data_IF_315184278418
#
_entry.id   IF_315184278418
#
_cell.length_a   1.000
_cell.length_b   1.000
_cell.length_c   1.000
_cell.angle_alpha   90.00
_cell.angle_beta   90.00
_cell.angle_gamma   90.00
#
_symmetry.space_group_name_H-M   'P 1'
#
loop_
_entity.id
_entity.type
_entity.pdbx_description
1 polymer ?
#
# COMPACT_ATOMS: atom_id res chain seq x y z
N UNK A 1 22.18 -18.88 42.60
CA UNK A 1 21.15 -17.94 43.39
C UNK A 1 21.11 -16.37 42.44
N UNK A 2 21.15 -16.73 41.26
CA UNK A 2 20.72 -15.13 41.16
C UNK A 2 19.16 -15.26 39.89
N UNK A 3 18.58 -13.93 40.26
CA UNK A 3 17.42 -14.28 39.69
C UNK A 3 17.34 -13.74 37.73
N UNK A 4 17.03 -14.21 36.65
CA UNK A 4 17.02 -13.79 35.23
C UNK A 4 15.79 -12.43 35.36
N UNK A 5 16.21 -11.38 34.76
CA UNK A 5 15.38 -10.26 34.63
C UNK A 5 13.71 -10.91 33.48
N UNK A 6 13.03 -10.75 34.30
CA UNK A 6 11.78 -9.96 33.69
C UNK A 6 12.08 -9.75 31.79
N UNK A 7 10.87 -10.46 30.97
CA UNK A 7 10.38 -9.96 29.86
C UNK A 7 9.87 -8.33 29.74
N UNK A 8 9.91 -7.57 28.76
CA UNK A 8 8.79 -6.89 28.03
C UNK A 8 8.14 -7.41 26.89
N UNK A 9 7.07 -8.25 27.08
CA UNK A 9 6.19 -8.87 26.30
C UNK A 9 6.02 -8.25 25.06
N UNK A 10 6.05 -8.27 24.31
CA UNK A 10 5.82 -8.35 22.72
C UNK A 10 4.64 -8.87 22.80
N UNK A 11 3.25 -8.01 22.80
CA UNK A 11 1.78 -8.24 22.91
C UNK A 11 1.57 -8.46 21.57
N UNK A 12 2.20 -10.20 20.54
CA UNK A 12 1.43 -11.61 19.69
C UNK A 12 0.10 -11.25 20.55
N UNK A 13 -0.77 -10.95 19.93
CA UNK A 13 -2.77 -11.10 20.11
C UNK A 13 -2.81 -12.86 20.02
N UNK A 14 -2.53 -13.61 21.19
CA UNK A 14 -2.74 -15.21 21.22
C UNK A 14 -4.31 -15.17 21.44
N UNK A 15 -4.88 -14.85 20.14
CA UNK A 15 -6.43 -15.35 20.32
C UNK A 15 -7.29 -14.85 19.25
N UNK A 16 -6.49 -15.08 18.20
CA UNK A 16 -7.41 -15.71 16.90
C UNK A 16 -7.04 -16.52 16.24
N UNK A 17 -7.93 -17.34 16.35
CA UNK A 17 -7.78 -19.03 15.21
C UNK A 17 -8.72 -18.60 13.89
N UNK A 18 -7.81 -17.81 13.29
CA UNK A 18 -8.09 -17.33 11.73
C UNK A 18 -6.71 -18.22 10.86
N UNK A 19 -7.24 -19.43 10.41
CA UNK A 19 -6.22 -20.19 9.48
C UNK A 19 -5.23 -18.91 9.26
N UNK A 20 -3.96 -19.80 9.13
CA UNK A 20 -2.57 -19.28 8.15
C UNK A 20 -3.66 -19.36 6.93
N UNK A 21 -4.11 -18.47 6.35
CA UNK A 21 -4.44 -17.96 4.72
C UNK A 21 -3.16 -18.76 4.05
N UNK A 22 -2.82 -20.00 3.71
CA UNK A 22 -1.96 -20.40 2.91
C UNK A 22 -1.57 -19.23 1.62
N UNK A 23 -0.07 -19.19 2.17
CA UNK A 23 0.77 -17.80 1.47
C UNK A 23 0.51 -18.90 0.07
N UNK A 24 -0.58 -17.67 -0.53
CA UNK A 24 -1.52 -18.51 -2.15
C UNK A 24 -0.17 -19.07 -3.29
N UNK A 25 1.09 -17.85 -2.44
CA UNK A 25 2.63 -17.89 -3.90
C UNK A 25 3.37 -18.38 -2.44
N UNK A 26 3.77 -19.51 -2.82
CA UNK A 26 5.03 -20.46 -2.35
C UNK A 26 6.56 -19.34 -2.64
N UNK A 27 6.51 -18.38 -3.54
CA UNK A 27 7.63 -17.64 -3.91
C UNK A 27 7.94 -16.21 -3.10
N UNK A 28 6.86 -15.93 -2.58
CA UNK A 28 7.15 -14.30 -1.93
C UNK A 28 7.24 -14.65 -0.56
N UNK A 29 8.08 -14.05 0.38
CA UNK A 29 8.44 -14.56 1.66
C UNK A 29 7.57 -14.03 2.79
N UNK A 30 6.92 -13.42 2.46
CA UNK A 30 5.48 -12.09 3.10
C UNK A 30 4.52 -12.49 2.39
N UNK A 31 3.22 -11.56 3.02
CA UNK A 31 2.07 -11.39 2.74
C UNK A 31 2.33 -9.59 3.33
N UNK A 32 1.12 -8.76 2.50
CA UNK A 32 0.83 -7.68 2.70
C UNK A 32 -0.54 -7.27 2.98
N UNK A 33 -1.60 -7.29 4.00
CA UNK A 33 -2.59 -7.30 3.90
C UNK A 33 -3.46 -6.12 4.88
N UNK A 34 -4.23 -5.78 4.37
CA UNK A 34 -5.52 -4.45 5.02
C UNK A 34 -6.36 -5.72 6.21
N UNK A 35 -6.03 -5.66 7.77
CA UNK A 35 -6.99 -6.73 8.45
C UNK A 35 -7.72 -5.37 9.12
N UNK A 36 -8.72 -5.89 10.25
CA UNK A 36 -9.52 -5.07 11.02
C UNK A 36 -9.71 -5.98 12.56
N UNK A 37 -9.66 -5.07 13.35
CA UNK A 37 -10.05 -5.81 14.44
C UNK A 37 -11.12 -4.71 14.94
N UNK A 38 -11.16 -4.82 16.88
CA UNK A 38 -12.19 -3.94 17.18
C UNK A 38 -11.42 -2.79 17.97
N UNK A 39 -10.65 -2.43 17.24
CA UNK A 39 -10.37 -1.02 17.48
C UNK A 39 -9.61 -0.19 16.06
N UNK A 40 -9.97 -0.84 14.93
CA UNK A 40 -10.02 -0.15 13.84
C UNK A 40 -9.49 -1.50 12.55
N UNK A 41 -8.79 -0.41 11.36
CA UNK A 41 -7.80 -1.36 10.48
C UNK A 41 -6.52 -1.01 10.40
N UNK A 42 -5.58 -2.11 10.02
CA UNK A 42 -3.81 -1.95 10.24
C UNK A 42 -4.07 -2.91 9.22
N UNK A 43 -2.85 -2.57 8.80
CA UNK A 43 -1.71 -3.44 8.33
C UNK A 43 -1.39 -4.61 8.74
N UNK A 44 -1.30 -5.40 8.47
CA UNK A 44 -0.92 -7.26 8.41
C UNK A 44 0.04 -7.32 7.14
N UNK A 45 1.28 -7.76 8.69
CA UNK A 45 2.55 -8.11 7.09
C UNK A 45 3.31 -9.65 8.20
N UNK A 46 2.35 -10.94 7.09
CA UNK A 46 2.93 -12.34 7.76
C UNK A 46 4.51 -12.71 7.07
N UNK A 47 5.10 -12.88 8.23
CA UNK A 47 6.42 -13.34 7.06
C UNK A 47 6.36 -14.92 7.40
N UNK A 48 6.71 -15.42 6.48
CA UNK A 48 7.20 -16.60 6.54
C UNK A 48 8.01 -17.02 7.50
N UNK A 49 8.04 -18.56 8.60
CA UNK A 49 9.11 -18.88 9.60
C UNK A 49 10.30 -19.13 8.95
N UNK A 50 10.29 -19.74 7.73
CA UNK A 50 11.40 -20.36 7.05
C UNK A 50 12.10 -19.02 6.23
N UNK A 51 11.28 -18.06 6.46
CA UNK A 51 12.38 -17.01 5.64
C UNK A 51 12.37 -15.66 6.14
N UNK A 52 11.88 -15.67 7.45
CA UNK A 52 11.61 -14.40 8.23
C UNK A 52 12.57 -13.93 8.23
N UNK A 53 13.86 -13.91 8.82
CA UNK A 53 14.93 -13.43 8.74
C UNK A 53 15.57 -12.91 7.81
N UNK A 54 14.75 -12.80 6.57
CA UNK A 54 15.70 -12.96 5.06
C UNK A 54 15.29 -11.79 4.41
N UNK A 55 14.11 -10.84 5.23
CA UNK A 55 13.27 -10.04 4.83
C UNK A 55 13.64 -8.80 5.51
N UNK A 56 13.29 -8.01 5.10
CA UNK A 56 13.86 -6.46 5.77
C UNK A 56 12.76 -5.15 5.24
N UNK A 57 11.99 -4.88 5.80
CA UNK A 57 11.04 -3.77 6.06
C UNK A 57 11.76 -2.43 6.27
N UNK A 58 11.62 -1.54 5.26
CA UNK A 58 11.99 -0.15 4.91
C UNK A 58 10.77 1.01 4.75
N UNK A 59 10.54 2.01 5.71
CA UNK A 59 9.71 2.86 4.93
C UNK A 59 10.28 3.90 4.37
N UNK A 60 10.12 4.31 2.85
CA UNK A 60 11.05 5.20 2.43
C UNK A 60 10.52 6.84 2.33
N UNK A 61 9.37 6.66 2.40
CA UNK A 61 8.21 7.93 2.70
C UNK A 61 7.23 7.84 3.33
N UNK A 62 7.23 8.98 4.04
CA UNK A 62 5.81 9.19 4.53
C UNK A 62 5.38 10.61 4.63
N UNK A 63 3.77 10.34 3.91
CA UNK A 63 3.01 11.73 3.48
C UNK A 63 2.10 11.90 4.50
N UNK A 64 2.11 12.66 5.86
CA UNK A 64 1.09 12.54 7.20
C UNK A 64 -0.28 13.37 6.57
N UNK A 65 -0.07 14.27 6.08
CA UNK A 65 -1.05 14.90 5.69
C UNK A 65 -2.40 14.26 4.06
N UNK A 66 -1.27 13.14 3.91
CA UNK A 66 -1.92 12.35 2.84
C UNK A 66 -2.31 11.05 3.51
N UNK A 67 -1.69 10.50 4.83
CA UNK A 67 -2.36 9.68 5.23
C UNK A 67 -1.36 8.10 4.70
N UNK A 68 -0.36 8.21 4.10
CA UNK A 68 0.60 7.66 3.26
C UNK A 68 1.99 7.64 3.33
N UNK A 69 2.19 6.04 3.36
CA UNK A 69 3.55 5.68 3.20
C UNK A 69 3.64 4.83 2.12
N UNK A 70 5.02 4.49 2.05
CA UNK A 70 5.77 4.17 0.58
C UNK A 70 6.42 3.13 1.72
N UNK A 71 6.10 1.53 1.51
CA UNK A 71 6.96 0.29 2.15
C UNK A 71 7.67 0.38 1.21
N UNK A 72 9.03 -0.48 1.59
CA UNK A 72 9.39 -1.47 0.68
C UNK A 72 10.14 -2.73 1.74
N UNK A 73 10.23 -3.51 1.24
CA UNK A 73 10.21 -5.51 1.41
C UNK A 73 11.84 -5.50 0.69
N UNK A 74 12.47 -6.18 0.89
CA UNK A 74 13.47 -7.16 0.73
C UNK A 74 13.59 -8.27 1.15
N UNK A 75 13.95 -8.79 -0.06
CA UNK A 75 14.83 -10.70 0.11
C UNK A 75 16.08 -10.50 -0.62
N UNK A 76 16.68 -11.51 -0.22
CA UNK A 76 17.94 -12.00 -0.68
C UNK A 76 18.22 -10.17 -1.63
N UNK A 77 18.32 -10.32 -3.47
CA UNK A 77 18.21 -9.54 -4.41
C UNK A 77 17.18 -8.63 -5.37
N UNK A 78 16.35 -9.39 -4.34
CA UNK A 78 14.73 -9.06 -5.04
C UNK A 78 14.23 -7.85 -3.63
N UNK A 79 13.20 -6.96 -4.25
CA UNK A 79 12.58 -5.82 -3.26
C UNK A 79 11.32 -5.88 -4.24
N UNK A 80 10.19 -5.52 -3.78
CA UNK A 80 9.38 -5.17 -3.87
C UNK A 80 8.87 -3.83 -2.87
N UNK A 81 7.92 -2.89 -3.61
CA UNK A 81 7.28 -1.47 -2.55
C UNK A 81 5.76 -1.46 -3.12
N UNK A 82 5.43 -1.23 -1.80
CA UNK A 82 4.12 -0.90 -2.02
C UNK A 82 3.58 0.32 -1.31
N UNK A 83 2.66 1.05 -2.41
CA UNK A 83 2.33 2.26 -1.42
C UNK A 83 0.87 2.15 -0.79
N UNK A 84 0.99 2.27 0.89
CA UNK A 84 0.52 2.30 1.77
C UNK A 84 -0.43 3.00 1.94
N UNK A 85 -1.91 3.53 2.24
CA UNK A 85 -2.69 4.58 3.32
C UNK A 85 -3.86 4.07 3.59
N UNK A 86 -4.80 5.64 4.85
CA UNK A 86 -5.65 5.70 4.76
C UNK A 86 -6.74 6.41 3.95
N UNK A 87 -7.18 6.31 2.68
CA UNK A 87 -8.44 7.06 2.40
C UNK A 87 -9.29 7.43 2.94
N UNK A 88 -10.38 8.38 2.21
CA UNK A 88 -11.75 8.52 2.63
C UNK A 88 -12.62 7.82 3.18
N UNK A 89 -12.48 6.33 3.31
CA UNK A 89 -13.29 5.29 4.26
C UNK A 89 -12.36 4.12 4.50
N UNK A 90 -11.22 4.05 3.31
CA UNK A 90 -10.75 2.76 3.48
C UNK A 90 -9.21 2.58 3.65
N UNK A 91 -8.49 1.63 4.37
CA UNK A 91 -7.26 1.38 4.25
C UNK A 91 -6.82 0.57 3.01
N UNK A 92 -5.90 0.71 2.79
CA UNK A 92 -5.09 0.03 1.31
C UNK A 92 -4.06 -0.09 1.31
N UNK A 93 -3.46 -1.23 0.62
CA UNK A 93 -1.68 -1.74 0.27
C UNK A 93 -2.29 -1.92 -1.10
N UNK A 94 -1.37 -1.40 -2.04
CA UNK A 94 -0.88 -1.47 -3.55
C UNK A 94 0.45 -1.55 -4.13
N UNK A 95 0.31 -2.59 -4.71
CA UNK A 95 1.79 -3.24 -4.74
C UNK A 95 2.38 -2.02 -6.16
N UNK A 96 3.60 -1.56 -5.89
CA UNK A 96 4.29 -0.26 -7.33
C UNK A 96 4.90 -1.10 -8.14
N UNK A 97 5.01 -0.94 -9.26
CA UNK A 97 5.51 -1.48 -10.48
C UNK A 97 7.22 -1.31 -10.53
N UNK A 98 7.70 -2.59 -10.16
CA UNK A 98 9.22 -2.12 -9.98
C UNK A 98 10.04 -1.19 -11.15
N UNK A 99 9.71 -1.42 -12.42
CA UNK A 99 10.29 -0.35 -13.66
C UNK A 99 9.60 0.80 -13.20
N UNK A 100 9.05 1.87 -12.13
CA UNK A 100 8.58 2.53 -12.21
C UNK A 100 9.87 3.55 -10.97
N UNK A 101 10.55 2.62 -10.29
CA UNK A 101 11.95 3.40 -9.61
C UNK A 101 11.08 3.88 -8.10
N UNK A 102 9.85 3.85 -8.01
CA UNK A 102 9.63 5.21 -6.95
C UNK A 102 10.07 5.24 -5.70
N UNK A 103 10.74 5.74 -5.30
CA UNK A 103 11.15 6.71 -4.05
C UNK A 103 10.78 7.61 -2.94
N UNK A 104 9.23 8.08 -3.16
CA UNK A 104 8.21 9.24 -2.86
C UNK A 104 7.22 8.67 -3.20
N UNK A 105 6.11 8.50 -2.12
CA UNK A 105 4.48 8.32 -2.34
C UNK A 105 4.22 9.22 -3.45
N UNK A 106 4.67 10.28 -3.71
CA UNK A 106 4.43 11.05 -4.97
C UNK A 106 4.51 10.20 -6.13
N UNK A 107 5.58 9.67 -6.40
CA UNK A 107 5.92 9.15 -7.38
C UNK A 107 5.57 7.85 -7.43
N UNK A 108 4.90 6.78 -6.37
CA UNK A 108 4.30 5.73 -6.18
C UNK A 108 2.93 5.88 -6.94
N UNK A 109 2.25 6.87 -6.26
CA UNK A 109 1.28 7.57 -6.67
C UNK A 109 0.85 7.57 -8.35
N UNK A 110 1.97 8.85 -8.72
CA UNK A 110 2.05 8.51 -10.42
C UNK A 110 2.03 7.21 -11.20
N UNK A 111 2.94 6.61 -10.40
CA UNK A 111 3.25 5.17 -11.31
C UNK A 111 1.74 4.09 -11.04
N UNK A 112 1.33 4.26 -10.54
CA UNK A 112 -0.07 3.02 -9.74
C UNK A 112 -1.64 3.94 -11.14
N UNK A 113 -1.27 4.97 -11.54
CA UNK A 113 -2.23 5.60 -12.60
C UNK A 113 -2.41 4.77 -13.83
N UNK A 114 -4.03 4.26 -13.89
CA UNK A 114 -3.73 4.05 -15.27
C UNK A 114 -3.42 4.85 -16.58
N UNK A 115 -3.00 4.17 -17.68
CA UNK A 115 -1.96 4.81 -19.06
C UNK A 115 -3.48 5.98 -19.47
N UNK A 116 -4.98 5.55 -19.27
CA UNK A 116 -5.73 6.46 -19.72
C UNK A 116 -5.81 7.57 -18.88
N UNK A 117 -5.71 7.41 -17.73
CA UNK A 117 -5.41 8.67 -16.41
C UNK A 117 -4.16 9.55 -16.73
N UNK A 118 -3.23 9.22 -17.31
CA UNK A 118 -1.97 9.81 -17.56
C UNK A 118 -1.45 10.58 -18.32
N UNK A 119 -2.02 9.70 -19.71
CA UNK A 119 -2.68 10.87 -20.97
C UNK A 119 -3.19 11.49 -21.06
N UNK A 120 -4.45 11.42 -20.63
CA UNK A 120 -5.70 12.54 -20.10
C UNK A 120 -4.90 13.75 -19.11
N UNK A 121 -4.30 13.57 -18.51
CA UNK A 121 -3.19 14.31 -17.77
C UNK A 121 -2.04 15.19 -18.68
N UNK A 122 -1.69 14.84 -19.71
CA UNK A 122 -0.70 15.34 -20.79
C UNK A 122 -1.68 15.96 -21.46
N UNK A 123 -2.65 15.28 -22.01
CA UNK A 123 -3.53 16.03 -23.22
C UNK A 123 -3.94 17.56 -22.48
N UNK A 124 -4.46 17.53 -21.44
CA UNK A 124 -5.21 18.67 -20.57
C UNK A 124 -3.92 19.91 -19.53
N UNK A 125 -2.70 19.73 -20.14
CA UNK A 125 -1.35 19.70 -19.52
C UNK A 125 -1.56 20.16 -17.90
N UNK A 126 -1.77 19.14 -17.27
CA UNK A 126 -1.98 19.29 -15.27
C UNK A 126 -0.54 19.18 -15.19
N UNK A 127 -0.94 20.90 -14.77
CA UNK A 127 0.58 21.51 -13.51
C UNK A 127 0.93 19.78 -12.63
N UNK A 128 1.97 19.66 -12.84
CA UNK A 128 2.22 18.53 -11.36
C UNK A 128 1.91 18.78 -10.35
N UNK A 129 1.82 20.00 -9.58
CA UNK A 129 1.27 20.18 -8.26
C UNK A 129 -0.46 19.73 -8.34
N UNK A 130 -0.77 19.77 -9.28
CA UNK A 130 -2.28 19.57 -9.42
C UNK A 130 -1.95 17.79 -9.73
N UNK A 131 -1.29 16.92 -9.88
CA UNK A 131 -1.55 15.65 -10.92
C UNK A 131 -2.14 14.87 -9.88
N UNK A 132 -2.44 14.82 -8.57
CA UNK A 132 -2.75 14.20 -6.97
C UNK A 132 -3.94 14.53 -6.61
N UNK A 133 -4.23 16.02 -7.15
CA UNK A 133 -5.45 16.79 -6.30
C UNK A 133 -6.46 15.51 -6.66
N UNK A 134 -7.66 15.43 -5.70
CA UNK A 134 -8.91 14.85 -6.37
C UNK A 134 -9.75 15.15 -7.47
N UNK A 135 -9.76 16.20 -7.90
CA UNK A 135 -9.81 16.89 -8.99
C UNK A 135 -9.10 17.55 -9.56
N UNK A 136 -8.92 17.27 -11.00
CA UNK A 136 -8.19 18.37 -11.96
C UNK A 136 -8.82 17.98 -13.46
N UNK A 137 -8.16 19.14 -14.68
CA UNK A 137 -8.94 18.99 -15.68
C UNK A 137 -8.30 17.69 -16.65
N UNK A 138 -7.41 16.30 -15.92
CA UNK A 138 -7.21 15.64 -17.32
C UNK A 138 -8.34 14.58 -15.87
N UNK A 139 -9.25 14.42 -14.63
CA UNK A 139 -9.99 13.70 -14.39
C UNK A 139 -10.76 13.93 -13.54
N UNK A 140 -11.56 13.12 -12.53
CA UNK A 140 -12.19 12.79 -11.81
C UNK A 140 -12.08 12.01 -10.55
N UNK A 141 -11.52 11.69 -9.35
CA UNK A 141 -11.48 10.34 -8.98
C UNK A 141 -12.70 10.24 -8.20
N UNK A 142 -13.08 8.84 -8.01
CA UNK A 142 -13.62 8.33 -7.57
C UNK A 142 -13.87 7.69 -6.04
N UNK A 143 -13.41 7.77 -5.63
CA UNK A 143 -12.08 7.82 -4.46
C UNK A 143 -10.64 7.71 -4.78
N UNK A 144 -9.57 7.51 -3.96
CA UNK A 144 -8.22 7.32 -4.31
C UNK A 144 -8.21 7.01 -5.21
N UNK A 145 -8.30 5.36 -5.59
CA UNK A 145 -8.26 4.51 -6.49
C UNK A 145 -8.97 4.02 -7.50
N UNK A 146 -9.83 4.83 -7.95
CA UNK A 146 -10.90 4.57 -8.77
C UNK A 146 -10.83 5.89 -10.09
N UNK A 147 -10.01 5.89 -10.65
CA UNK A 147 -10.16 6.73 -12.03
C UNK A 147 -11.38 6.84 -13.19
N UNK A 148 -11.99 8.09 -13.05
CA UNK A 148 -13.02 7.80 -14.20
C UNK A 148 -12.53 8.73 -15.74
N UNK A 149 -12.42 8.31 -16.58
CA UNK A 149 -11.98 9.85 -17.34
C UNK A 149 -12.78 10.81 -17.70
N UNK A 150 -12.34 12.21 -17.69
CA UNK A 150 -13.61 13.09 -18.21
C UNK A 150 -13.94 12.85 -19.67
N UNK A 151 -15.46 13.04 -19.35
CA UNK A 151 -15.99 13.12 -20.74
C UNK A 151 -16.56 11.35 -20.50
N UNK A 152 -16.42 10.27 -20.10
CA UNK A 152 -17.05 9.15 -19.57
C UNK A 152 -17.83 9.25 -18.58
N UNK A 153 -19.46 9.19 -18.75
CA UNK A 153 -20.40 9.11 -17.23
C UNK A 153 -20.35 7.56 -16.95
N UNK A 154 -19.76 7.13 -15.67
CA UNK A 154 -20.17 5.58 -15.42
C UNK A 154 -21.27 5.00 -15.73
N UNK A 155 -21.84 4.06 -16.35
CA UNK A 155 -22.96 3.23 -16.02
C UNK A 155 -23.50 2.92 -15.15
N UNK A 156 -23.89 2.88 -14.35
CA UNK A 156 -24.35 1.78 -12.96
C UNK A 156 -25.75 1.60 -13.03
N UNK A 157 -26.00 0.68 -13.63
CA UNK A 157 -27.01 -0.57 -13.87
C UNK A 157 -27.98 -0.18 -12.04
N UNK A 158 -29.33 -0.15 -11.98
CA UNK A 158 -29.65 0.26 -10.99
C UNK A 158 -29.92 -1.02 -10.01
#
# INVERSE_FOLDING_TARGET
MVVPATSPAMRVAWNRLTSPLPIRDTRVPFTLDVEKDDNGQFFEILLRPDRAEQVRLAVLDIAPKARHLLLQAKWGNESAKYLCGHDERFWFAAAVPESAHASSVVAAQEALKPDAVSDSQLRHQVKAKHRNRRKNAGFIRQGEWFFVPQGQTPYYPE
#
